data_IF_875726517526
#
_entry.id   IF_875726517526
#
_cell.length_a   1.000
_cell.length_b   1.000
_cell.length_c   1.000
_cell.angle_alpha   90.00
_cell.angle_beta   90.00
_cell.angle_gamma   90.00
#
_symmetry.space_group_name_H-M   'P 1'
#
loop_
_entity.id
_entity.type
_entity.pdbx_description
1 polymer ?
#
# COMPACT_ATOMS: atom_id res chain seq x y z
N UNK A 1 5.27 8.07 -7.91
CA UNK A 1 4.90 6.85 -8.79
C UNK A 1 4.07 5.91 -7.97
N UNK A 2 4.85 5.31 -6.77
CA UNK A 2 4.94 4.63 -5.91
C UNK A 2 3.17 4.14 -5.70
N UNK A 3 2.44 5.35 -4.89
CA UNK A 3 0.60 4.96 -5.23
C UNK A 3 0.17 4.61 -6.40
N UNK A 4 0.39 4.94 -7.26
CA UNK A 4 0.10 4.74 -8.69
C UNK A 4 0.53 3.64 -9.44
N UNK A 5 1.88 2.51 -8.73
CA UNK A 5 1.88 1.40 -8.89
C UNK A 5 1.01 0.84 -7.66
N UNK A 6 0.94 1.32 -6.91
CA UNK A 6 0.48 0.02 -5.93
C UNK A 6 -1.81 0.20 -6.56
N UNK A 7 -1.50 1.26 -6.97
CA UNK A 7 -3.13 1.32 -7.63
C UNK A 7 -3.08 0.48 -8.95
N UNK A 8 -2.37 0.32 -9.80
CA UNK A 8 -2.24 -0.62 -10.65
C UNK A 8 -2.38 -2.22 -9.78
N UNK A 9 -1.77 -1.99 -9.03
CA UNK A 9 -1.79 -3.82 -8.70
C UNK A 9 -3.01 -4.05 -7.84
N UNK A 10 -3.53 -2.87 -6.97
CA UNK A 10 -5.08 -3.03 -6.37
C UNK A 10 -5.95 -3.62 -8.03
N UNK A 11 -5.69 -3.15 -8.78
CA UNK A 11 -6.49 -3.60 -10.24
C UNK A 11 -6.00 -4.76 -10.53
N UNK A 12 -4.48 -5.55 -10.12
CA UNK A 12 -4.42 -6.78 -10.64
C UNK A 12 -5.26 -7.91 -9.95
N UNK A 13 -5.27 -7.37 -8.48
CA UNK A 13 -5.99 -8.48 -7.57
C UNK A 13 -7.57 -8.29 -7.79
N UNK A 14 -8.09 -7.23 -8.11
CA UNK A 14 -9.72 -7.54 -7.95
C UNK A 14 -10.14 -8.38 -9.97
N UNK A 15 -8.94 -8.08 -10.31
CA UNK A 15 -8.59 -8.77 -11.44
C UNK A 15 -8.18 -10.14 -11.92
N UNK A 16 -8.12 -11.19 -10.87
CA UNK A 16 -7.23 -11.97 -10.44
C UNK A 16 -7.78 -13.31 -10.77
N UNK A 17 -9.16 -13.34 -11.45
CA UNK A 17 -9.65 -14.56 -12.41
C UNK A 17 -9.39 -14.46 -13.91
N UNK A 18 -8.69 -13.57 -14.22
CA UNK A 18 -7.78 -13.49 -15.62
C UNK A 18 -6.12 -13.15 -15.59
N UNK A 19 -5.90 -12.25 -14.48
CA UNK A 19 -4.93 -11.77 -14.24
C UNK A 19 -3.72 -12.81 -13.20
N UNK A 20 -2.96 -13.59 -13.85
CA UNK A 20 -2.42 -15.01 -12.87
C UNK A 20 -0.88 -13.94 -12.31
N UNK A 21 -0.43 -13.16 -12.65
CA UNK A 21 0.47 -12.44 -11.87
C UNK A 21 1.03 -11.30 -12.85
N UNK A 22 2.15 -10.71 -11.61
CA UNK A 22 2.74 -9.04 -12.40
C UNK A 22 4.01 -9.27 -11.41
N UNK A 23 5.13 -8.78 -12.54
CA UNK A 23 6.37 -8.45 -11.93
C UNK A 23 6.69 -7.19 -12.23
N UNK A 24 7.82 -6.47 -11.75
CA UNK A 24 7.98 -5.00 -11.74
C UNK A 24 9.48 -4.95 -12.54
N UNK A 25 9.30 -4.07 -13.59
CA UNK A 25 10.06 -3.68 -14.94
C UNK A 25 10.70 -2.35 -14.60
N UNK A 26 12.08 -1.73 -13.90
CA UNK A 26 12.81 -3.46 -13.97
C UNK A 26 13.40 -3.19 -12.72
N UNK A 27 13.89 -5.22 -12.29
CA UNK A 27 14.44 -5.26 -10.97
C UNK A 27 15.19 -4.32 -10.29
N UNK A 28 16.88 -4.26 -10.85
CA UNK A 28 18.13 -4.27 -10.68
C UNK A 28 19.05 -3.26 -11.45
N UNK A 29 19.03 -1.97 -11.00
CA UNK A 29 19.82 -1.44 -11.77
C UNK A 29 21.35 -0.48 -11.15
N UNK A 30 22.41 -0.23 -11.63
CA UNK A 30 22.91 0.71 -10.86
C UNK A 30 22.41 2.31 -10.62
N UNK A 31 22.92 2.53 -9.26
CA UNK A 31 22.35 3.82 -9.14
C UNK A 31 22.74 4.90 -10.10
N UNK A 32 23.77 5.75 -10.87
CA UNK A 32 24.33 5.94 -11.35
C UNK A 32 23.57 6.33 -13.12
N UNK A 33 23.07 4.74 -13.30
CA UNK A 33 23.40 4.64 -15.19
C UNK A 33 22.32 6.03 -15.63
N UNK A 34 21.48 6.28 -15.13
CA UNK A 34 20.53 7.61 -15.34
C UNK A 34 19.68 8.03 -14.25
N UNK A 35 20.19 9.39 -14.27
CA UNK A 35 18.98 9.67 -13.11
C UNK A 35 17.52 9.73 -13.47
N UNK A 36 16.82 9.10 -14.55
CA UNK A 36 15.22 8.68 -14.85
C UNK A 36 14.96 7.16 -14.72
N UNK A 37 16.01 6.41 -14.58
CA UNK A 37 15.79 5.33 -14.79
C UNK A 37 14.74 5.06 -13.74
N UNK A 38 14.00 3.66 -13.89
CA UNK A 38 13.34 3.46 -12.69
C UNK A 38 13.12 1.68 -12.40
N UNK A 39 13.66 1.25 -10.59
CA UNK A 39 13.96 -0.38 -10.95
C UNK A 39 13.68 -0.06 -9.04
N UNK A 40 13.02 -1.50 -8.62
CA UNK A 40 12.99 -1.43 -7.35
C UNK A 40 14.28 -1.42 -6.72
N UNK A 41 15.18 -1.65 -6.88
CA UNK A 41 16.61 -1.98 -6.35
C UNK A 41 17.80 -1.15 -7.08
N UNK A 42 18.31 -0.25 -6.76
CA UNK A 42 19.48 0.62 -7.37
C UNK A 42 20.89 0.37 -6.41
N UNK A 43 21.90 0.37 -7.26
CA UNK A 43 23.02 -0.10 -6.01
C UNK A 43 24.13 0.86 -7.03
N UNK A 44 25.28 1.07 -6.02
CA UNK A 44 26.58 1.24 -6.29
C UNK A 44 27.54 -0.14 -6.12
N UNK A 45 29.07 -0.01 -6.14
CA UNK A 45 29.50 -0.99 -5.84
C UNK A 45 29.88 -1.93 -3.98
N UNK A 46 28.84 -0.84 -3.36
CA UNK A 46 28.80 -1.33 -2.04
C UNK A 46 28.00 -0.59 -1.40
N UNK A 47 26.84 -0.61 -1.94
CA UNK A 47 25.31 0.53 -1.33
C UNK A 47 24.27 -0.32 -2.19
N UNK A 48 22.83 -0.72 -1.14
CA UNK A 48 22.11 -0.78 -1.97
C UNK A 48 20.90 -0.04 -1.72
N UNK A 49 20.36 1.11 -2.57
CA UNK A 49 18.80 1.77 -2.53
C UNK A 49 17.41 0.91 -2.55
N UNK A 50 16.54 0.85 -1.56
CA UNK A 50 15.22 0.44 -1.88
C UNK A 50 14.59 1.58 -2.24
N UNK A 51 13.98 1.48 -3.63
CA UNK A 51 13.12 2.42 -3.65
C UNK A 51 11.88 2.23 -2.96
N UNK A 52 10.84 3.55 -3.38
CA UNK A 52 9.60 3.56 -2.82
C UNK A 52 8.85 2.51 -3.44
N UNK A 53 9.24 1.88 -4.59
CA UNK A 53 8.50 1.01 -5.29
C UNK A 53 9.05 0.17 -4.93
N UNK A 54 10.09 -0.60 -4.20
CA UNK A 54 10.70 -1.71 -4.09
C UNK A 54 9.34 -1.85 -2.56
N UNK A 55 9.50 -1.37 -1.93
CA UNK A 55 8.49 -1.19 -0.38
C UNK A 55 7.04 -1.71 -1.30
N UNK A 56 6.30 -1.07 -2.19
CA UNK A 56 5.00 -1.02 -2.60
C UNK A 56 5.08 -2.98 -3.35
N UNK A 57 6.06 -3.58 -3.58
CA UNK A 57 6.23 -4.74 -4.13
C UNK A 57 6.57 -5.82 -2.88
N UNK A 58 7.09 -5.33 -2.17
CA UNK A 58 7.57 -5.95 -0.63
C UNK A 58 5.97 -6.03 0.22
N UNK A 59 5.40 -5.39 0.15
CA UNK A 59 4.24 -4.74 1.17
C UNK A 59 2.76 -5.57 0.65
N UNK A 60 2.79 -5.42 -0.92
CA UNK A 60 1.52 -6.31 -1.40
C UNK A 60 1.87 -7.65 -1.33
N UNK A 61 2.95 -8.20 -1.61
CA UNK A 61 4.01 -9.75 -1.71
C UNK A 61 3.34 -10.51 -0.73
N UNK A 62 3.81 -9.44 0.70
CA UNK A 62 3.80 -9.83 1.99
C UNK A 62 2.40 -9.81 2.39
N UNK A 63 1.71 -9.43 1.50
CA UNK A 63 -0.04 -9.36 1.88
C UNK A 63 -0.94 -10.02 1.04
N UNK A 64 -0.83 -11.29 -0.13
CA UNK A 64 -1.23 -12.06 -0.73
C UNK A 64 -2.43 -12.66 -0.26
N UNK A 65 -3.79 -12.43 -0.31
CA UNK A 65 -5.22 -13.27 -0.44
C UNK A 65 -5.18 -14.48 -1.43
N UNK A 66 -5.62 -15.24 -0.82
CA UNK A 66 -6.10 -16.80 -1.97
C UNK A 66 -7.19 -16.72 -2.51
N UNK A 67 -8.14 -15.87 -2.25
CA UNK A 67 -9.52 -14.92 -2.81
C UNK A 67 -9.92 -13.62 -2.73
N UNK A 68 -10.48 -13.28 -3.88
CA UNK A 68 -10.81 -12.01 -3.50
C UNK A 68 -12.36 -11.68 -2.77
N UNK A 69 -12.38 -10.84 -1.77
CA UNK A 69 -13.33 -10.34 -1.50
C UNK A 69 -14.12 -9.07 -1.98
N UNK A 70 -15.61 -9.41 -2.09
CA UNK A 70 -16.54 -8.21 -2.93
C UNK A 70 -16.46 -6.92 -1.86
N UNK A 71 -16.20 -5.87 -2.39
CA UNK A 71 -16.58 -4.91 -1.33
C UNK A 71 -17.97 -3.77 -1.74
N UNK A 72 -18.19 -3.28 -0.95
CA UNK A 72 -19.57 -2.50 -0.95
C UNK A 72 -18.86 -0.91 -0.70
N UNK A 73 -18.96 -0.20 -1.64
CA UNK A 73 -18.77 1.70 -0.76
C UNK A 73 -20.17 2.29 -0.95
N UNK A 74 -20.09 2.92 -0.26
CA UNK A 74 -21.57 3.32 -0.03
C UNK A 74 -21.53 5.00 0.46
N UNK A 75 -20.41 5.41 0.79
CA UNK A 75 -19.91 7.11 0.92
C UNK A 75 -18.72 7.60 -0.53
N UNK A 76 -18.85 6.50 -1.46
CA UNK A 76 -18.46 7.56 -2.44
C UNK A 76 -17.98 6.33 -3.50
N UNK A 77 -17.17 6.56 -5.10
CA UNK A 77 -16.33 5.62 -5.74
C UNK A 77 -15.19 5.66 -5.49
N UNK A 78 -14.66 5.28 -6.69
CA UNK A 78 -12.83 4.90 -6.73
C UNK A 78 -12.14 6.58 -7.00
N UNK A 79 -11.24 6.91 -5.66
CA UNK A 79 -10.81 8.63 -6.13
C UNK A 79 -11.68 9.05 -5.22
N UNK A 80 -10.78 9.47 -4.37
CA UNK A 80 -9.58 10.04 -4.30
C UNK A 80 -8.53 8.66 -3.77
N UNK A 81 -9.87 7.62 -3.12
CA UNK A 81 -8.77 6.37 -2.47
C UNK A 81 -9.30 4.82 -3.24
N UNK A 82 -8.29 4.56 -3.17
CA UNK A 82 -8.89 3.07 -4.00
C UNK A 82 -8.35 1.82 -3.23
N UNK A 83 -9.60 0.83 -3.44
CA UNK A 83 -8.77 -0.47 -2.79
C UNK A 83 -9.34 -2.06 -3.40
N UNK A 84 -8.41 -2.85 -2.51
CA UNK A 84 -8.74 -4.02 -3.50
C UNK A 84 -9.23 -4.81 -1.52
N UNK A 85 -9.91 -5.99 -1.41
CA UNK A 85 -10.05 -6.73 -0.39
C UNK A 85 -9.66 -7.90 -1.19
N UNK A 86 -8.99 -9.20 -0.29
CA UNK A 86 -8.75 -10.41 -0.51
C UNK A 86 -9.04 -11.03 1.30
N UNK A 87 -8.92 -12.34 1.33
CA UNK A 87 -8.91 -13.06 2.32
C UNK A 87 -7.53 -14.04 2.33
N UNK A 88 -7.23 -14.89 2.94
CA UNK A 88 -6.94 -16.07 3.59
C UNK A 88 -7.60 -17.39 4.00
N UNK A 89 -6.79 -17.93 5.00
CA UNK A 89 -7.64 -19.26 5.61
C UNK A 89 -8.28 -18.33 6.94
N UNK A 90 -6.96 -17.40 7.39
CA UNK A 90 -7.30 -17.28 8.76
C UNK A 90 -7.66 -15.61 8.79
N UNK A 91 -7.29 -14.57 7.65
CA UNK A 91 -7.42 -13.84 7.26
C UNK A 91 -8.26 -12.36 6.12
N UNK A 92 -8.80 -11.44 7.08
CA UNK A 92 -9.13 -10.58 5.70
C UNK A 92 -8.41 -9.32 5.75
N UNK A 93 -8.00 -9.27 4.37
CA UNK A 93 -6.64 -8.51 3.96
C UNK A 93 -7.46 -7.26 3.52
N UNK A 94 -7.36 -5.70 3.49
CA UNK A 94 -7.87 -4.47 3.05
C UNK A 94 -6.71 -4.06 2.98
N UNK A 95 -6.49 -3.75 1.38
CA UNK A 95 -5.33 -2.99 0.81
C UNK A 95 -6.37 -1.34 0.71
N UNK A 96 -5.69 -0.66 0.49
CA UNK A 96 -5.97 0.77 0.54
C UNK A 96 -5.19 1.88 0.01
N UNK A 97 -5.07 2.74 -1.25
CA UNK A 97 -4.54 3.26 -1.45
C UNK A 97 -5.17 5.01 -1.87
N UNK A 98 -4.38 5.97 -0.75
CA UNK A 98 -4.48 7.43 -0.66
C UNK A 98 -3.66 8.31 -2.22
N UNK A 99 -4.66 8.62 -3.18
CA UNK A 99 -3.73 9.06 -4.04
C UNK A 99 -4.45 10.67 -4.24
N UNK A 100 -3.76 11.43 -3.58
CA UNK A 100 -3.78 12.44 -3.45
C UNK A 100 -5.08 13.26 -2.80
N UNK A 101 -5.60 12.49 -2.07
CA UNK A 101 -6.71 12.50 -0.89
C UNK A 101 -6.83 13.29 0.34
N UNK A 102 -7.95 13.48 0.61
CA UNK A 102 -7.78 14.52 2.02
C UNK A 102 -7.70 13.43 3.13
N UNK A 103 -6.96 14.11 3.95
CA UNK A 103 -6.34 13.26 5.35
C UNK A 103 -7.25 13.90 6.83
N UNK A 104 -6.82 12.97 7.86
CA UNK A 104 -7.33 13.37 9.26
C UNK A 104 -8.59 12.61 9.68
N UNK A 105 -8.43 12.51 10.64
CA UNK A 105 -9.70 11.83 11.44
C UNK A 105 -11.28 12.17 10.96
N UNK A 106 -11.21 12.89 10.54
CA UNK A 106 -12.74 13.56 9.92
C UNK A 106 -13.26 13.35 8.30
N UNK A 107 -11.67 12.72 7.98
CA UNK A 107 -11.81 12.10 6.55
C UNK A 107 -11.69 10.26 6.52
N UNK A 108 -11.83 9.51 7.95
CA UNK A 108 -11.55 7.85 8.34
C UNK A 108 -12.09 7.44 7.50
N UNK A 109 -11.29 6.35 6.72
CA UNK A 109 -12.60 5.78 5.98
C UNK A 109 -12.79 4.59 7.31
N UNK A 110 -14.30 3.94 6.72
CA UNK A 110 -15.07 3.48 8.07
C UNK A 110 -15.10 2.04 7.31
N UNK A 111 -14.51 1.02 7.82
CA UNK A 111 -14.37 -0.08 7.24
C UNK A 111 -15.05 -1.47 8.30
N UNK A 112 -15.93 -2.21 7.60
CA UNK A 112 -16.87 -3.09 8.60
C UNK A 112 -17.01 -4.38 7.49
N UNK A 113 -16.20 -5.74 8.20
CA UNK A 113 -16.10 -7.01 7.48
C UNK A 113 -17.71 -7.45 7.95
N UNK A 114 -18.40 -7.94 6.90
CA UNK A 114 -19.88 -8.87 7.03
C UNK A 114 -19.50 -9.97 8.02
N UNK A 115 -20.19 -9.87 8.93
CA UNK A 115 -20.44 -11.62 9.71
C UNK A 115 -18.87 -11.41 10.44
N UNK A 116 -18.15 -10.51 10.76
CA UNK A 116 -16.61 -10.34 11.64
C UNK A 116 -16.88 -10.24 12.97
N UNK A 117 -16.72 -11.08 13.99
CA UNK A 117 -16.18 -10.91 15.53
C UNK A 117 -15.24 -9.90 15.97
N UNK A 118 -14.34 -9.38 14.90
CA UNK A 118 -12.97 -8.99 15.34
C UNK A 118 -13.30 -7.91 16.01
N UNK A 119 -12.37 -7.56 17.24
CA UNK A 119 -12.43 -6.16 18.00
C UNK A 119 -11.23 -5.56 17.12
N UNK A 120 -10.31 -6.32 17.10
CA UNK A 120 -8.93 -5.63 16.54
C UNK A 120 -8.64 -5.67 15.20
N UNK A 121 -8.00 -4.95 14.81
CA UNK A 121 -7.09 -5.50 13.50
C UNK A 121 -5.50 -4.85 13.29
N UNK A 122 -4.89 -5.32 12.52
CA UNK A 122 -3.64 -4.69 12.51
C UNK A 122 -3.62 -3.74 11.39
N UNK A 123 -2.94 -2.75 11.12
CA UNK A 123 -2.83 -1.86 10.23
C UNK A 123 -1.27 -1.28 9.65
N UNK A 124 -0.79 -1.60 8.65
CA UNK A 124 0.31 -1.58 8.37
C UNK A 124 0.22 -0.43 7.31
N UNK A 125 1.04 0.80 7.17
CA UNK A 125 1.43 1.95 6.48
C UNK A 125 2.46 2.52 5.93
N UNK A 126 2.45 2.53 4.41
CA UNK A 126 3.60 2.67 4.01
C UNK A 126 3.23 4.00 3.29
N UNK A 127 4.14 5.56 4.21
CA UNK A 127 4.23 6.90 3.86
C UNK A 127 5.13 7.43 3.55
N UNK A 128 5.12 8.59 3.02
CA UNK A 128 6.76 9.62 2.94
C UNK A 128 5.96 10.97 3.36
N UNK A 129 6.91 12.04 3.44
CA UNK A 129 6.80 13.37 3.43
C UNK A 129 5.38 13.93 2.75
N UNK A 130 5.93 14.02 1.38
CA UNK A 130 5.07 14.17 0.37
C UNK A 130 5.06 13.66 -1.14
N UNK A 131 4.33 13.83 -1.71
CA UNK A 131 3.86 13.09 -2.97
C UNK A 131 5.25 13.05 -3.80
N UNK A 132 6.53 13.71 -3.73
CA UNK A 132 7.42 14.11 -4.66
C UNK A 132 8.62 13.46 -3.94
N UNK A 133 8.21 12.81 -2.64
CA UNK A 133 9.40 12.04 -1.84
C UNK A 133 9.84 10.82 -2.83
N UNK A 134 11.16 10.62 -2.67
CA UNK A 134 11.87 9.66 -3.33
C UNK A 134 12.99 9.28 -2.38
N UNK A 135 13.25 7.86 -2.13
CA UNK A 135 14.72 7.54 -1.43
C UNK A 135 15.85 7.55 -1.96
N UNK A 136 17.12 7.59 -1.47
CA UNK A 136 18.35 7.68 -1.75
C UNK A 136 19.30 6.91 -1.31
N UNK A 137 20.21 7.04 -1.43
CA UNK A 137 21.53 6.35 -0.85
C UNK A 137 21.05 7.30 0.45
N UNK A 138 22.75 6.41 1.37
CA UNK A 138 22.74 7.48 3.08
C UNK A 138 23.74 9.21 2.40
N UNK A 139 24.51 8.49 1.37
CA UNK A 139 24.67 9.77 0.94
C UNK A 139 24.11 11.07 0.51
N UNK A 140 23.12 10.59 0.06
CA UNK A 140 22.17 11.34 -0.69
C UNK A 140 20.76 11.80 -0.55
N UNK A 141 21.00 11.97 1.17
CA UNK A 141 19.82 12.33 2.19
C UNK A 141 18.98 10.96 2.93
N UNK A 142 19.67 9.78 2.10
CA UNK A 142 18.69 8.10 3.01
C UNK A 142 17.08 8.02 1.99
N UNK A 143 16.66 7.20 3.16
CA UNK A 143 15.34 6.18 2.81
C UNK A 143 14.45 7.59 3.31
N UNK A 144 13.29 7.78 2.63
CA UNK A 144 12.45 9.51 3.18
C UNK A 144 11.47 8.48 3.17
N UNK A 145 11.11 6.81 2.79
CA UNK A 145 9.79 6.22 2.80
C UNK A 145 9.79 5.69 4.45
N UNK A 146 8.77 5.60 5.32
CA UNK A 146 8.99 4.63 6.01
C UNK A 146 7.42 3.93 5.95
N UNK A 147 7.35 2.38 6.28
CA UNK A 147 6.80 1.93 6.96
C UNK A 147 6.25 1.46 8.43
N UNK A 148 5.17 1.63 9.17
CA UNK A 148 4.27 1.52 10.40
C UNK A 148 3.50 0.61 10.18
N UNK A 149 3.78 -0.12 11.48
CA UNK A 149 2.49 -0.54 11.94
C UNK A 149 1.98 -0.51 13.30
N UNK A 150 0.62 -0.79 13.23
CA UNK A 150 -0.15 -0.76 14.67
C UNK A 150 -1.42 -0.94 14.83
N UNK A 151 -2.36 -1.41 16.07
CA UNK A 151 -3.18 -2.01 16.77
C UNK A 151 -4.40 -0.96 15.67
N UNK A 152 -5.39 -1.20 15.20
CA UNK A 152 -6.89 -0.56 15.46
C UNK A 152 -7.85 -1.39 16.22
N UNK A 153 -8.96 -0.67 17.29
CA UNK A 153 -9.53 -1.43 17.59
C UNK A 153 -10.44 -0.97 16.70
N UNK A 154 -11.82 -2.01 16.71
CA UNK A 154 -13.10 -1.72 16.04
C UNK A 154 -14.01 -1.17 17.52
N UNK A 155 -14.99 0.18 16.82
CA UNK A 155 -16.03 0.69 17.36
C UNK A 155 -17.16 0.24 17.00
N UNK A 156 -18.15 -0.74 17.71
CA UNK A 156 -19.39 -1.47 17.29
C UNK A 156 -18.88 -1.89 16.10
N UNK A 157 -18.12 -2.77 15.99
CA UNK A 157 -17.61 -3.81 14.91
C UNK A 157 -16.97 -2.71 13.84
N UNK A 158 -16.86 -1.42 13.75
CA UNK A 158 -16.44 -0.39 12.71
C UNK A 158 -15.00 -0.32 12.61
N UNK A 159 -14.31 -0.27 11.57
CA UNK A 159 -12.19 -0.01 12.32
C UNK A 159 -12.53 1.29 11.28
N UNK A 160 -11.96 2.18 11.92
CA UNK A 160 -11.62 3.78 11.75
C UNK A 160 -10.15 3.44 10.66
N UNK A 161 -10.29 3.56 9.17
CA UNK A 161 -8.40 4.32 8.97
C UNK A 161 -8.32 5.27 8.63
N UNK A 162 -7.26 5.84 9.17
CA UNK A 162 -6.98 7.41 8.90
C UNK A 162 -5.34 7.72 7.60
N UNK A 163 -5.93 8.34 6.92
CA UNK A 163 -4.88 8.48 6.82
C UNK A 163 -4.17 9.99 7.10
N UNK A 164 -2.76 9.89 7.13
CA UNK A 164 -2.26 11.37 7.60
C UNK A 164 -1.76 11.78 6.57
N UNK A 165 -1.39 11.40 5.24
CA UNK A 165 -0.67 11.93 3.99
C UNK A 165 -1.72 11.93 3.42
N UNK A 166 -1.50 12.64 2.02
CA UNK A 166 -2.73 12.67 0.82
C UNK A 166 -2.13 11.65 -0.18
N UNK A 167 -0.44 10.89 0.13
CA UNK A 167 -0.19 10.20 -0.75
C UNK A 167 0.32 9.14 0.21
N UNK A 168 -0.30 7.39 0.62
CA UNK A 168 -0.28 6.63 1.62
C UNK A 168 -0.87 5.56 1.19
N UNK A 169 -0.19 4.50 1.64
CA UNK A 169 -0.94 3.25 1.24
C UNK A 169 -0.77 2.47 2.94
N UNK A 170 -2.19 2.00 2.83
CA UNK A 170 -2.11 1.13 3.98
C UNK A 170 -2.99 -0.45 4.15
N UNK A 171 -2.15 -1.59 4.58
CA UNK A 171 -3.20 -2.20 4.43
C UNK A 171 -3.43 -2.91 5.84
N UNK A 172 -4.78 -3.04 5.89
CA UNK A 172 -5.68 -3.91 6.74
C UNK A 172 -5.60 -5.04 6.93
N UNK A 173 -5.02 -5.42 8.01
CA UNK A 173 -5.28 -6.91 8.56
C UNK A 173 -5.96 -7.54 9.46
N UNK A 174 -7.58 -8.02 9.44
CA UNK A 174 -8.41 -7.99 10.14
C UNK A 174 -8.89 -9.90 10.45
#
# INVERSE_FOLDING_TARGET
MACAEAIFLLGCERNSDVIVGSAYGALIKQYDEEPRTVAVLKHTADQILKTNSFYVQKLFAANLGSETVPVTATGGNFGPVYWSATKTADKTLLKLVNYNGQTGPANAVKVQVKNSKATSATITVLSAPNGSSVNNLPGGGGETSSIGTMSLKAENGVFSVVFSKSYEIAILSI
#
